data_IF_027485951929
#
_entry.id   IF_027485951929
#
_cell.length_a   1.000
_cell.length_b   1.000
_cell.length_c   1.000
_cell.angle_alpha   90.00
_cell.angle_beta   90.00
_cell.angle_gamma   90.00
#
_symmetry.space_group_name_H-M   'P 1'
#
loop_
_entity.id
_entity.type
_entity.pdbx_description
1 polymer ?
#
# COMPACT_ATOMS: atom_id res chain seq x y z
N UNK A 1 15.59 14.63 15.03
CA UNK A 1 14.90 15.58 14.23
C UNK A 1 13.99 14.88 13.37
N UNK A 2 13.06 15.35 12.89
CA UNK A 2 11.73 15.06 12.37
C UNK A 2 12.26 14.14 10.81
N UNK A 3 11.84 13.26 10.66
CA UNK A 3 12.18 11.81 9.74
C UNK A 3 11.20 13.11 8.47
N UNK A 4 12.26 13.08 7.27
CA UNK A 4 11.81 13.63 5.80
C UNK A 4 10.77 12.82 4.84
N UNK A 5 10.86 12.17 5.20
CA UNK A 5 10.43 10.82 4.87
C UNK A 5 9.73 11.11 3.26
N UNK A 6 10.85 11.79 2.38
CA UNK A 6 10.78 12.44 0.90
C UNK A 6 10.96 11.43 -0.35
N UNK A 7 11.40 10.11 -0.33
CA UNK A 7 11.36 9.10 -1.27
C UNK A 7 9.88 8.78 -0.85
N UNK A 8 9.92 7.97 0.56
CA UNK A 8 8.65 7.58 0.42
C UNK A 8 7.27 7.98 0.11
N UNK A 9 7.41 9.57 0.64
CA UNK A 9 6.00 10.23 -0.10
C UNK A 9 6.05 10.43 -1.64
N UNK A 10 6.81 10.19 -1.72
CA UNK A 10 6.81 10.15 -3.52
C UNK A 10 6.45 9.03 -4.19
N UNK A 11 6.84 7.95 -3.42
CA UNK A 11 6.38 6.48 -3.99
C UNK A 11 5.31 6.06 -3.37
N UNK A 12 4.42 6.94 -2.22
CA UNK A 12 3.08 6.51 -1.78
C UNK A 12 2.21 7.24 -2.87
N UNK A 13 2.63 8.34 -3.29
CA UNK A 13 1.86 9.20 -4.45
C UNK A 13 1.74 8.33 -5.38
N UNK A 14 3.18 8.08 -5.55
CA UNK A 14 3.16 7.51 -7.28
C UNK A 14 2.17 6.24 -7.18
N UNK A 15 2.08 5.61 -5.70
CA UNK A 15 1.37 3.90 -5.93
C UNK A 15 0.00 4.50 -5.93
N UNK A 16 -0.83 5.65 -5.82
CA UNK A 16 -2.15 6.26 -6.00
C UNK A 16 -2.55 5.72 -4.71
N UNK A 17 -1.53 6.00 -3.33
CA UNK A 17 -1.87 6.17 -1.39
C UNK A 17 -2.15 7.02 -1.33
N UNK A 18 -3.07 7.62 -0.23
CA UNK A 18 -3.01 8.64 0.54
C UNK A 18 -2.10 8.64 1.62
N UNK A 19 -1.35 9.81 2.02
CA UNK A 19 -0.56 9.71 2.74
C UNK A 19 -0.95 10.53 4.43
N UNK A 20 -1.13 9.55 4.76
CA UNK A 20 -1.58 9.93 6.58
C UNK A 20 -0.85 10.49 7.30
N UNK A 21 -0.79 11.54 8.19
CA UNK A 21 -0.30 12.06 8.46
C UNK A 21 -0.23 11.89 10.54
N UNK A 22 -1.30 11.21 10.90
CA UNK A 22 -1.24 10.56 12.00
C UNK A 22 -0.50 9.46 12.26
N UNK A 23 -0.61 8.65 11.06
CA UNK A 23 0.06 7.30 10.86
C UNK A 23 1.71 7.29 10.58
N UNK A 24 2.11 8.24 9.70
CA UNK A 24 3.08 9.46 10.26
C UNK A 24 3.89 9.30 11.29
N UNK A 25 3.58 10.11 11.80
CA UNK A 25 3.66 10.62 13.43
C UNK A 25 4.32 9.08 14.28
N UNK A 26 3.44 8.29 14.55
CA UNK A 26 3.29 7.07 14.78
C UNK A 26 4.45 6.40 14.51
N UNK A 27 4.83 6.11 12.98
CA UNK A 27 5.77 5.43 12.57
C UNK A 27 7.24 6.01 12.84
N UNK A 28 7.24 7.71 12.64
CA UNK A 28 8.14 8.30 13.29
C UNK A 28 8.88 7.85 14.70
N UNK A 29 7.71 8.36 15.59
CA UNK A 29 8.22 7.39 17.44
C UNK A 29 8.83 6.21 17.25
N UNK A 30 8.06 5.00 16.37
CA UNK A 30 8.60 3.92 16.37
C UNK A 30 10.55 4.05 15.88
N UNK A 31 10.20 4.39 14.56
CA UNK A 31 11.64 4.52 14.22
C UNK A 31 12.55 5.30 15.15
N UNK A 32 12.50 6.43 16.09
CA UNK A 32 13.25 6.87 16.99
C UNK A 32 13.58 6.17 18.13
N UNK A 33 12.61 5.32 18.52
CA UNK A 33 12.57 4.15 19.26
C UNK A 33 13.92 3.13 18.84
N UNK A 34 13.65 2.80 17.21
CA UNK A 34 14.51 1.69 16.84
C UNK A 34 15.95 2.26 16.30
N UNK A 35 16.16 3.41 16.77
CA UNK A 35 17.38 4.36 16.49
C UNK A 35 17.63 4.39 14.73
N UNK A 36 16.40 4.23 14.00
CA UNK A 36 16.71 4.01 12.36
C UNK A 36 17.29 5.67 11.69
N UNK A 37 18.24 5.55 11.09
CA UNK A 37 19.18 6.30 9.88
C UNK A 37 17.06 7.23 8.94
N UNK A 38 17.52 8.06 8.43
CA UNK A 38 16.51 8.84 7.55
C UNK A 38 16.43 7.76 6.18
N UNK A 39 17.39 7.41 5.80
CA UNK A 39 17.71 6.58 4.57
C UNK A 39 16.89 5.16 4.84
N UNK A 40 17.16 4.62 6.34
CA UNK A 40 16.52 3.50 6.87
C UNK A 40 14.69 3.20 6.67
N UNK A 41 13.99 4.32 7.19
CA UNK A 41 13.35 5.03 7.75
C UNK A 41 12.40 4.97 6.28
N UNK A 42 12.94 5.84 5.33
CA UNK A 42 12.83 6.04 4.13
C UNK A 42 12.69 4.70 3.52
N UNK A 43 13.34 4.14 3.01
CA UNK A 43 13.28 2.95 2.54
C UNK A 43 12.21 1.94 3.33
N UNK A 44 12.02 2.40 4.58
CA UNK A 44 11.15 1.24 5.43
C UNK A 44 9.70 1.30 4.74
N UNK A 45 9.41 2.95 4.60
CA UNK A 45 7.81 3.70 4.17
C UNK A 45 7.85 3.80 2.54
N UNK A 46 8.67 3.61 1.82
CA UNK A 46 8.50 3.45 0.58
C UNK A 46 8.42 1.75 0.36
N UNK A 47 8.84 0.69 0.83
CA UNK A 47 8.51 -0.42 0.25
C UNK A 47 7.49 -0.83 1.12
N UNK A 48 6.69 0.02 2.06
CA UNK A 48 5.82 -0.71 2.99
C UNK A 48 4.62 -0.17 2.20
N UNK A 49 4.69 1.04 1.20
CA UNK A 49 4.11 1.75 0.81
C UNK A 49 3.61 0.90 -1.09
N UNK A 50 4.44 0.60 -1.65
CA UNK A 50 4.65 -0.80 -2.39
C UNK A 50 4.07 -2.11 -2.07
N UNK A 51 4.03 -2.72 -1.12
CA UNK A 51 3.38 -3.44 -0.58
C UNK A 51 2.17 -3.67 -0.49
N UNK A 52 1.67 -2.56 0.52
CA UNK A 52 0.10 -2.39 0.46
C UNK A 52 -0.22 -2.08 -0.87
N UNK A 53 0.33 -0.90 -2.08
CA UNK A 53 -0.22 -1.21 -3.51
C UNK A 53 -0.45 -2.02 -4.04
N UNK A 54 0.64 -2.92 -3.99
CA UNK A 54 0.49 -4.88 -4.66
C UNK A 54 -0.22 -5.34 -3.99
N UNK A 55 -0.94 -5.28 -2.40
CA UNK A 55 -1.81 -6.23 -1.83
C UNK A 55 -3.45 -5.82 -2.78
N UNK A 56 -3.65 -4.51 -3.32
CA UNK A 56 -4.96 -4.16 -3.27
C UNK A 56 -5.26 -4.04 -4.58
N UNK A 57 -3.93 -3.97 -5.58
CA UNK A 57 -3.98 -4.05 -6.74
C UNK A 57 -3.11 -4.84 -7.61
N UNK A 58 -2.93 -6.35 -7.14
CA UNK A 58 -1.53 -6.79 -7.61
C UNK A 58 -1.60 -7.59 -9.58
N UNK A 59 -1.08 -7.33 -9.45
CA UNK A 59 -0.56 -7.16 -11.17
C UNK A 59 -1.08 -8.40 -11.87
N UNK A 60 -1.48 -9.63 -11.36
CA UNK A 60 -2.07 -10.81 -11.43
C UNK A 60 -3.19 -10.45 -11.54
N UNK A 61 -4.27 -9.72 -11.20
CA UNK A 61 -5.65 -9.29 -11.37
C UNK A 61 -5.91 -8.87 -12.69
N UNK A 62 -6.68 -9.89 -13.71
CA UNK A 62 -7.23 -9.27 -14.11
C UNK A 62 -8.25 -8.10 -14.29
N UNK A 63 -8.76 -7.25 -15.00
CA UNK A 63 -9.70 -6.11 -14.95
C UNK A 63 -11.00 -6.80 -14.43
N UNK A 64 -11.24 -8.00 -14.88
CA UNK A 64 -12.78 -8.50 -14.45
C UNK A 64 -12.38 -9.26 -12.83
N UNK A 65 -11.02 -9.33 -12.30
CA UNK A 65 -10.42 -9.78 -10.52
C UNK A 65 -11.05 -8.20 -10.03
N UNK A 66 -10.28 -7.38 -10.39
CA UNK A 66 -10.33 -6.23 -10.34
C UNK A 66 -11.80 -5.43 -9.90
N UNK A 67 -12.65 -5.54 -10.58
CA UNK A 67 -14.33 -4.89 -10.71
C UNK A 67 -14.64 -6.36 -9.47
N UNK A 68 -14.61 -7.51 -9.27
CA UNK A 68 -14.99 -8.36 -8.47
C UNK A 68 -14.75 -8.26 -6.90
N UNK A 69 -12.90 -7.76 -6.60
CA UNK A 69 -12.80 -7.38 -5.58
C UNK A 69 -13.80 -5.78 -5.17
N UNK A 70 -13.66 -5.03 -6.40
CA UNK A 70 -14.87 -3.73 -5.97
C UNK A 70 -15.80 -3.76 -5.77
N UNK A 71 -16.87 -5.13 -6.05
CA UNK A 71 -18.18 -5.13 -6.09
C UNK A 71 -17.98 -6.07 -5.20
N UNK A 72 -17.31 -6.60 -4.34
CA UNK A 72 -17.17 -7.36 -2.93
C UNK A 72 -16.88 -5.95 -1.76
N UNK A 73 -15.80 -5.30 -2.18
CA UNK A 73 -16.12 -3.90 -1.38
C UNK A 73 -17.15 -3.19 -0.78
N UNK A 74 -17.76 -2.90 -2.04
CA UNK A 74 -19.22 -1.91 -2.07
C UNK A 74 -20.35 -2.55 -2.04
N UNK A 75 -20.40 -4.01 -2.21
CA UNK A 75 -21.74 -4.73 -1.80
C UNK A 75 -21.68 -5.76 -0.81
N UNK A 76 -20.89 -6.08 -0.46
CA UNK A 76 -20.44 -7.12 0.38
C UNK A 76 -20.58 -8.59 0.17
N UNK A 77 -21.08 -8.52 -1.33
CA UNK A 77 -21.25 -10.07 -1.59
C UNK A 77 -19.98 -10.68 -2.60
N UNK A 78 -19.64 -11.84 -2.34
CA UNK A 78 -18.08 -12.49 -3.19
C UNK A 78 -19.18 -12.65 -4.33
N UNK A 79 -18.64 -12.15 -5.45
CA UNK A 79 -19.23 -12.75 -6.57
C UNK A 79 -18.42 -14.40 -6.94
N UNK A 80 -19.26 -14.82 -7.62
CA UNK A 80 -18.86 -16.27 -7.91
C UNK A 80 -17.61 -16.59 -8.36
N UNK A 81 -16.99 -17.61 -7.96
CA UNK A 81 -15.45 -17.99 -8.17
C UNK A 81 -15.89 -18.25 -9.71
N UNK A 82 -14.85 -17.00 -10.66
CA UNK A 82 -14.47 -16.96 -11.96
C UNK A 82 -13.82 -18.57 -12.12
N UNK A 83 -14.04 -19.27 -12.84
CA UNK A 83 -14.10 -20.62 -13.55
C UNK A 83 -13.07 -20.33 -14.28
N UNK A 84 -11.65 -20.63 -14.33
CA UNK A 84 -10.64 -20.36 -15.58
C UNK A 84 -11.25 -20.94 -16.95
N UNK A 85 -11.83 -19.78 -17.85
CA UNK A 85 -11.88 -20.58 -19.50
C UNK A 85 -10.37 -21.06 -19.61
N UNK A 86 -10.36 -21.82 -19.29
CA UNK A 86 -8.70 -22.82 -20.40
C UNK A 86 -8.63 -22.39 -21.49
N UNK A 87 -7.32 -21.78 -22.44
CA UNK A 87 -6.97 -22.03 -23.36
C UNK A 87 -5.29 -21.83 -23.46
#
# INVERSE_FOLDING_TARGET
MPYQLAEARKTCTAAGLMWDAAGEAEACAAFDALGLAEAQADALMAFHALRVARLFNPPSYGWRQRLALAAHFLFGRALPPFRKEGR
#
